data_IF_291006071523
#
_entry.id   IF_291006071523
#
_cell.length_a   1.000
_cell.length_b   1.000
_cell.length_c   1.000
_cell.angle_alpha   90.00
_cell.angle_beta   90.00
_cell.angle_gamma   90.00
#
_symmetry.space_group_name_H-M   'P 1'
#
loop_
_entity.id
_entity.type
_entity.pdbx_description
1 polymer ?
#
# COMPACT_ATOMS: atom_id res chain seq x y z
N UNK A 1 -10.01 -2.64 -28.18
CA UNK A 1 -10.98 -1.98 -26.89
C UNK A 1 -11.40 -2.90 -25.93
N UNK A 2 -11.94 -3.60 -26.37
CA UNK A 2 -13.29 -4.84 -25.57
C UNK A 2 -11.97 -5.99 -24.82
N UNK A 3 -11.15 -6.38 -25.01
CA UNK A 3 -10.34 -7.03 -24.46
C UNK A 3 -9.06 -6.01 -23.24
N UNK A 4 -9.38 -4.92 -22.98
CA UNK A 4 -8.75 -4.24 -22.13
C UNK A 4 -9.72 -4.50 -20.74
N UNK A 5 -11.23 -4.44 -20.79
CA UNK A 5 -12.36 -4.54 -20.05
C UNK A 5 -12.45 -5.62 -19.14
N UNK A 6 -12.30 -6.83 -20.03
CA UNK A 6 -12.24 -8.19 -19.59
C UNK A 6 -10.97 -8.14 -18.71
N UNK A 7 -9.60 -7.66 -18.42
CA UNK A 7 -8.70 -7.85 -18.20
C UNK A 7 -8.72 -7.05 -16.46
N UNK A 8 -9.45 -5.86 -16.40
CA UNK A 8 -9.68 -4.54 -15.24
C UNK A 8 -10.78 -5.92 -14.27
N UNK A 9 -11.48 -6.50 -14.88
CA UNK A 9 -12.30 -7.05 -13.96
C UNK A 9 -11.62 -8.16 -13.59
N UNK A 10 -10.33 -8.28 -13.80
CA UNK A 10 -9.83 -9.82 -13.33
C UNK A 10 -8.69 -9.74 -12.49
N UNK A 11 -7.79 -8.26 -12.65
CA UNK A 11 -6.79 -8.32 -12.19
C UNK A 11 -6.58 -8.00 -10.58
N UNK A 12 -7.97 -7.86 -9.74
CA UNK A 12 -8.56 -8.15 -8.23
C UNK A 12 -9.05 -9.06 -7.89
N UNK A 13 -8.84 -9.88 -8.10
CA UNK A 13 -9.51 -11.19 -7.65
C UNK A 13 -9.68 -11.05 -6.29
N UNK A 14 -11.13 -10.97 -5.50
CA UNK A 14 -10.80 -10.73 -4.01
C UNK A 14 -9.36 -11.56 -3.20
N UNK A 15 -9.20 -11.10 -2.36
CA UNK A 15 -8.04 -10.78 -1.49
C UNK A 15 -6.88 -10.90 -1.77
N UNK A 16 -6.72 -11.42 -2.86
CA UNK A 16 -4.73 -11.67 -3.29
C UNK A 16 -4.52 -10.37 -3.56
N UNK A 17 -4.77 -9.23 -4.23
CA UNK A 17 -4.02 -7.85 -4.61
C UNK A 17 -4.57 -7.24 -2.86
N UNK A 18 -5.17 -7.33 -2.13
CA UNK A 18 -5.05 -6.67 -0.93
C UNK A 18 -3.90 -7.15 -0.31
N UNK A 19 -3.75 -8.49 -0.03
CA UNK A 19 -2.29 -8.95 0.11
C UNK A 19 -1.06 -8.46 0.16
N UNK A 20 -0.94 -8.77 -1.53
CA UNK A 20 0.37 -8.27 -1.72
C UNK A 20 0.67 -7.01 -1.49
N UNK A 21 -0.29 -6.12 -1.54
CA UNK A 21 0.15 -4.61 -1.37
C UNK A 21 0.49 -4.32 0.10
N UNK A 22 -0.21 -5.11 0.94
CA UNK A 22 0.22 -5.41 2.28
C UNK A 22 1.57 -5.58 2.47
N UNK A 23 1.76 -6.75 1.78
CA UNK A 23 3.04 -7.31 1.81
C UNK A 23 4.15 -6.18 1.41
N UNK A 24 3.83 -5.85 0.25
CA UNK A 24 4.81 -4.70 -0.22
C UNK A 24 4.99 -3.18 0.97
N UNK A 25 4.00 -2.47 1.59
CA UNK A 25 3.97 -1.91 2.43
C UNK A 25 4.82 -2.59 3.75
N UNK A 26 4.40 -3.48 3.92
CA UNK A 26 5.25 -4.37 4.99
C UNK A 26 7.04 -4.29 4.89
N UNK A 27 7.63 -4.52 3.71
CA UNK A 27 8.72 -5.14 3.23
C UNK A 27 9.26 -3.47 3.01
N UNK A 28 8.40 -2.44 2.17
CA UNK A 28 8.90 -1.12 2.38
C UNK A 28 9.19 -0.36 3.98
N UNK A 29 8.37 -0.85 4.84
CA UNK A 29 8.54 -0.36 6.17
C UNK A 29 10.31 -0.72 6.83
N UNK A 30 9.98 -2.10 6.45
CA UNK A 30 11.22 -2.46 7.02
C UNK A 30 12.52 -2.10 6.47
N UNK A 31 12.28 -1.89 5.29
CA UNK A 31 13.31 -1.17 4.42
C UNK A 31 13.69 0.16 5.33
N UNK A 32 13.06 1.03 5.24
CA UNK A 32 13.09 2.05 5.63
C UNK A 32 13.87 2.06 7.47
N UNK A 33 13.17 0.81 8.31
CA UNK A 33 13.75 0.98 9.22
C UNK A 33 15.34 0.53 9.26
N UNK A 34 15.87 -0.19 8.14
CA UNK A 34 17.17 -0.47 8.04
C UNK A 34 18.10 0.57 7.66
N UNK A 35 17.64 2.13 6.66
CA UNK A 35 18.21 2.70 6.55
C UNK A 35 18.19 3.77 7.40
N UNK A 36 17.28 4.49 8.30
CA UNK A 36 17.53 4.68 9.68
C UNK A 36 18.66 4.37 10.29
N UNK A 37 18.61 2.90 10.72
CA UNK A 37 19.81 2.25 11.23
C UNK A 37 21.20 2.68 10.84
N UNK A 38 21.09 2.81 9.19
CA UNK A 38 22.52 2.96 8.57
C UNK A 38 22.49 4.40 9.29
N UNK A 39 21.53 5.45 8.76
CA UNK A 39 21.82 6.91 9.27
C UNK A 39 22.21 6.83 10.63
N UNK A 40 22.25 6.26 11.75
CA UNK A 40 22.76 5.99 12.81
C UNK A 40 24.25 5.91 13.08
N UNK A 41 24.39 4.41 12.56
CA UNK A 41 26.13 4.10 12.19
C UNK A 41 27.07 4.58 11.25
N UNK A 42 26.29 5.42 10.63
CA UNK A 42 26.96 6.41 9.60
C UNK A 42 27.07 7.32 10.84
N UNK A 43 26.59 8.34 11.74
CA UNK A 43 26.50 9.40 12.84
C UNK A 43 27.49 9.09 13.47
N UNK A 44 27.78 7.62 13.92
CA UNK A 44 28.53 7.05 14.95
C UNK A 44 29.89 7.31 14.19
N UNK A 45 30.22 6.43 12.77
CA UNK A 45 31.47 6.86 12.32
C UNK A 45 31.77 8.55 12.09
N UNK A 46 30.90 8.72 12.08
CA UNK A 46 31.45 10.14 11.81
C UNK A 46 32.29 10.79 12.76
N UNK A 47 31.20 10.56 14.33
CA UNK A 47 32.01 10.72 15.23
C UNK A 47 33.24 9.92 15.73
N UNK A 48 33.75 8.84 15.46
CA UNK A 48 34.64 8.17 15.13
C UNK A 48 36.01 8.90 14.43
N UNK A 49 35.85 9.15 13.25
CA UNK A 49 36.36 9.50 12.39
C UNK A 49 36.96 10.94 12.57
N UNK A 50 36.44 12.05 13.44
CA UNK A 50 36.47 13.32 14.15
C UNK A 50 37.22 12.96 15.67
N UNK A 51 36.88 11.67 16.35
CA UNK A 51 37.79 11.79 17.52
C UNK A 51 39.13 10.79 17.03
N UNK A 52 39.34 10.20 15.49
CA UNK A 52 40.80 10.06 15.11
C UNK A 52 41.36 10.76 14.84
N UNK A 53 40.90 12.09 13.83
CA UNK A 53 41.75 13.01 13.10
C UNK A 53 41.97 13.94 14.13
N UNK A 54 41.80 14.00 15.29
CA UNK A 54 41.99 14.87 16.52
C UNK A 54 43.31 14.27 17.29
N UNK A 55 43.68 13.09 16.45
CA UNK A 55 45.26 12.17 17.28
C UNK A 55 46.02 12.42 16.42
N UNK A 56 45.94 12.90 15.06
CA UNK A 56 46.54 12.67 13.43
C UNK A 56 47.50 14.23 13.33
N UNK A 57 48.72 14.49 12.79
CA UNK A 57 49.21 15.46 12.23
C UNK A 57 48.31 16.07 11.63
N UNK A 58 48.61 17.33 11.73
CA UNK A 58 47.47 18.70 11.06
C UNK A 58 47.05 18.37 9.65
N UNK A 59 47.80 17.71 8.67
CA UNK A 59 47.64 17.39 7.34
C UNK A 59 46.39 16.45 7.23
N UNK A 60 46.59 15.04 7.86
CA UNK A 60 45.91 14.07 8.08
C UNK A 60 44.92 14.14 8.86
N UNK A 61 44.35 15.16 10.27
CA UNK A 61 43.34 15.88 10.64
C UNK A 61 42.67 16.39 9.82
N UNK A 62 42.96 17.16 9.40
CA UNK A 62 41.99 18.23 8.40
C UNK A 62 41.62 17.29 7.24
N UNK A 63 42.14 16.38 6.66
CA UNK A 63 41.35 15.72 5.74
C UNK A 63 40.56 14.43 6.26
N UNK A 64 41.10 14.34 7.29
CA UNK A 64 39.61 13.20 7.67
C UNK A 64 38.51 13.74 8.54
N UNK A 65 39.07 15.11 9.08
CA UNK A 65 37.43 15.98 9.32
C UNK A 65 36.79 16.34 7.84
N UNK A 66 37.35 17.03 7.24
CA UNK A 66 36.31 17.12 5.95
C UNK A 66 35.96 16.54 5.50
N UNK A 67 36.43 14.73 5.73
CA UNK A 67 35.95 13.42 4.93
C UNK A 67 34.34 13.13 6.14
N UNK A 68 34.46 13.40 7.23
CA UNK A 68 33.63 13.33 8.40
C UNK A 68 32.98 14.22 8.34
N UNK A 69 32.92 15.70 7.32
CA UNK A 69 32.31 16.70 7.28
C UNK A 69 31.35 16.24 6.67
N UNK A 70 31.57 15.61 5.36
CA UNK A 70 30.95 15.42 4.26
C UNK A 70 29.98 14.40 4.29
N UNK A 71 30.55 13.79 5.60
CA UNK A 71 29.48 12.75 5.92
C UNK A 71 27.89 13.09 6.43
N UNK A 72 27.78 14.86 6.66
CA UNK A 72 27.31 14.61 7.88
C UNK A 72 25.32 15.37 6.83
N UNK A 73 25.94 16.26 5.68
CA UNK A 73 24.85 16.38 4.89
C UNK A 73 24.82 14.94 3.68
N UNK A 74 25.40 13.69 3.48
CA UNK A 74 24.92 12.35 3.13
C UNK A 74 24.17 12.19 3.97
N UNK A 75 23.79 12.13 5.49
CA UNK A 75 23.59 11.56 6.45
C UNK A 75 21.65 12.31 6.96
N UNK A 76 21.98 13.42 6.42
CA UNK A 76 20.44 14.18 6.43
C UNK A 76 19.72 13.97 5.35
N UNK A 77 20.54 13.78 4.07
CA UNK A 77 20.01 13.01 2.88
C UNK A 77 19.46 11.74 2.45
N UNK A 78 19.81 10.86 3.82
CA UNK A 78 19.11 9.84 3.51
C UNK A 78 18.47 9.97 4.29
N UNK A 79 18.40 10.45 5.71
CA UNK A 79 17.34 10.56 6.42
C UNK A 79 16.00 11.11 5.54
N UNK A 80 16.18 12.51 5.35
CA UNK A 80 14.97 12.84 4.60
C UNK A 80 14.23 12.28 3.45
N UNK A 81 15.58 11.18 2.62
CA UNK A 81 14.25 10.03 2.16
C UNK A 81 13.55 9.51 2.72
N UNK A 82 14.32 8.52 3.86
CA UNK A 82 13.74 7.66 4.27
C UNK A 82 11.89 8.61 4.71
N UNK A 83 12.18 9.96 5.47
CA UNK A 83 10.69 10.64 5.52
C UNK A 83 10.30 10.77 4.82
N UNK A 84 10.40 10.63 3.34
CA UNK A 84 9.90 11.11 1.84
C UNK A 84 8.98 10.21 1.62
N UNK A 85 9.98 8.78 1.48
CA UNK A 85 8.59 7.47 1.62
C UNK A 85 8.23 7.05 2.37
N UNK A 86 8.44 7.10 3.71
CA UNK A 86 7.22 6.82 4.60
C UNK A 86 6.11 7.86 4.54
N UNK A 87 6.00 9.16 4.30
CA UNK A 87 5.42 10.31 4.48
C UNK A 87 4.54 10.00 3.32
N UNK A 88 5.15 9.93 2.00
CA UNK A 88 4.30 10.27 0.55
C UNK A 88 4.20 9.12 -0.21
N UNK A 89 5.06 7.92 -0.05
CA UNK A 89 5.08 6.73 -0.65
C UNK A 89 4.65 5.55 -0.17
N UNK A 90 4.89 5.52 1.17
CA UNK A 90 4.00 4.17 2.04
C UNK A 90 2.83 4.71 2.50
N UNK A 91 2.53 5.90 2.89
CA UNK A 91 1.26 6.39 3.66
C UNK A 91 0.25 6.30 2.31
N UNK A 92 0.24 6.68 1.07
CA UNK A 92 -0.17 6.80 -0.05
C UNK A 92 -0.84 5.06 -0.43
N UNK A 93 0.37 4.35 -0.08
CA UNK A 93 -0.22 2.73 -0.26
C UNK A 93 -1.19 2.26 0.41
N UNK A 94 -1.14 2.77 2.01
CA UNK A 94 -1.71 2.24 3.03
C UNK A 94 -3.17 2.94 2.80
N UNK A 95 -3.75 4.22 2.22
CA UNK A 95 -4.56 4.68 1.74
C UNK A 95 -5.94 4.10 0.55
N UNK A 96 -4.63 3.68 -0.31
CA UNK A 96 -4.89 2.81 -1.45
C UNK A 96 -5.88 1.16 -0.87
N UNK A 97 -4.92 0.63 -0.07
CA UNK A 97 -5.29 -0.21 0.75
C UNK A 97 -6.57 -0.24 1.64
N UNK A 98 -7.06 0.90 2.21
CA UNK A 98 -8.02 1.02 2.63
C UNK A 98 -9.30 1.61 2.04
N UNK A 99 -8.91 2.13 1.06
CA UNK A 99 -9.80 2.34 0.06
C UNK A 99 -10.44 0.99 -0.68
N UNK A 100 -9.49 -0.16 -0.67
CA UNK A 100 -9.70 -1.57 -1.42
C UNK A 100 -10.72 -2.62 -0.43
N UNK A 101 -10.34 -1.93 0.98
CA UNK A 101 -11.15 -2.66 2.11
C UNK A 101 -12.51 -2.51 1.71
N UNK A 102 -12.70 -0.95 1.93
CA UNK A 102 -14.16 -0.41 2.02
C UNK A 102 -14.68 -1.28 0.33
N UNK A 103 -13.79 -1.50 -0.50
CA UNK A 103 -14.46 -2.51 -1.57
C UNK A 103 -15.27 -3.88 -1.41
N UNK A 104 -14.27 -4.40 -1.17
CA UNK A 104 -14.49 -5.60 -0.23
C UNK A 104 -15.91 -5.65 0.31
N UNK A 105 -16.31 -4.45 1.59
CA UNK A 105 -17.40 -4.67 2.02
C UNK A 105 -18.85 -4.55 1.49
N UNK A 106 -18.50 -3.52 0.57
CA UNK A 106 -19.55 -3.57 -0.51
C UNK A 106 -20.16 -4.51 -1.54
N UNK A 107 -18.63 -4.98 -1.80
CA UNK A 107 -18.79 -6.34 -3.03
C UNK A 107 -19.33 -7.23 -1.65
N UNK A 108 -18.99 -7.55 -0.35
CA UNK A 108 -19.49 -8.61 0.61
C UNK A 108 -21.03 -8.36 0.82
N UNK A 109 -21.73 -6.89 0.56
CA UNK A 109 -22.67 -6.66 1.02
C UNK A 109 -24.13 -6.94 -0.04
N UNK A 110 -23.01 -6.80 -1.38
CA UNK A 110 -23.99 -7.29 -2.90
C UNK A 110 -24.13 -8.67 -2.50
N UNK A 111 -22.76 -9.66 -2.37
CA UNK A 111 -23.49 -10.82 -2.65
C UNK A 111 -24.31 -11.69 -1.26
N UNK A 112 -24.44 -10.63 -0.01
CA UNK A 112 -24.90 -11.09 0.86
C UNK A 112 -26.41 -10.91 -0.01
N UNK A 113 -27.20 -9.55 -0.09
CA UNK A 113 -28.36 -9.40 -1.02
C UNK A 113 -28.14 -10.54 -2.31
N UNK A 114 -27.59 -10.98 -2.95
CA UNK A 114 -28.24 -12.16 -3.79
C UNK A 114 -28.48 -13.48 -3.26
N UNK A 115 -27.60 -13.64 -2.49
CA UNK A 115 -28.27 -14.69 -1.41
C UNK A 115 -29.56 -14.69 -0.51
N UNK A 116 -30.07 -13.41 -0.42
CA UNK A 116 -31.15 -12.56 0.33
C UNK A 116 -32.42 -12.97 -0.87
N UNK A 117 -32.27 -12.72 -2.03
CA UNK A 117 -33.15 -12.61 -3.41
C UNK A 117 -33.10 -14.13 -3.89
N UNK A 118 -32.24 -15.15 -3.77
CA UNK A 118 -32.53 -16.54 -3.75
C UNK A 118 -33.10 -17.49 -2.81
N UNK A 119 -32.94 -16.94 -1.65
CA UNK A 119 -33.27 -17.61 -0.52
C UNK A 119 -35.32 -17.34 -0.36
N UNK A 120 -35.06 -16.02 -0.89
CA UNK A 120 -36.92 -15.06 -1.03
C UNK A 120 -37.34 -15.68 -2.04
N UNK A 121 -37.20 -15.99 -3.26
CA UNK A 121 -37.12 -17.18 -4.44
C UNK A 121 -37.97 -18.18 -3.86
N UNK A 122 -37.03 -18.85 -3.45
CA UNK A 122 -36.41 -20.23 -2.77
C UNK A 122 -38.24 -20.36 -1.84
N UNK A 123 -38.22 -19.40 -1.27
CA UNK A 123 -39.36 -19.40 0.08
C UNK A 123 -40.82 -19.52 -1.15
N UNK A 124 -40.48 -18.64 -1.77
CA UNK A 124 -42.13 -17.93 -2.92
C UNK A 124 -42.49 -19.17 -3.45
N UNK A 125 -41.48 -19.84 -3.98
CA UNK A 125 -41.94 -20.74 -5.02
C UNK A 125 -42.57 -22.33 -4.00
N UNK A 126 -41.84 -22.44 -2.71
CA UNK A 126 -42.12 -23.59 -1.83
C UNK A 126 -44.02 -22.69 -1.40
N UNK A 127 -44.11 -21.51 -1.07
CA UNK A 127 -45.67 -21.18 -0.87
C UNK A 127 -46.32 -20.68 -1.82
N UNK A 128 -45.91 -21.27 -3.20
CA UNK A 128 -46.78 -21.34 -4.23
C UNK A 128 -47.34 -23.01 -4.03
N UNK A 129 -46.83 -23.51 -4.45
CA UNK A 129 -46.99 -25.26 -4.54
C UNK A 129 -48.01 -25.38 -2.98
N UNK A 130 -47.53 -25.00 -1.86
CA UNK A 130 -48.31 -24.99 -0.29
C UNK A 130 -49.80 -24.44 -0.71
N UNK A 131 -49.66 -23.49 -1.41
CA UNK A 131 -51.53 -22.68 -2.28
C UNK A 131 -51.84 -23.94 -3.15
N UNK A 132 -50.92 -24.25 -4.09
CA UNK A 132 -51.86 -25.34 -4.98
C UNK A 132 -52.38 -26.53 -4.34
N UNK A 133 -51.40 -26.84 -3.62
CA UNK A 133 -51.99 -28.26 -2.78
C UNK A 133 -52.91 -28.06 -1.99
N UNK A 134 -52.96 -26.71 -1.01
CA UNK A 134 -54.07 -26.77 -0.37
C UNK A 134 -55.39 -26.41 -1.56
N UNK A 135 -55.62 -25.75 -2.48
CA UNK A 135 -56.52 -25.32 -3.44
C UNK A 135 -57.01 -26.93 -3.87
N UNK A 136 -56.29 -28.00 -4.64
CA UNK A 136 -56.27 -29.53 -4.70
C UNK A 136 -57.05 -29.83 -3.75
N UNK A 137 -57.36 -29.68 -2.12
CA UNK A 137 -57.88 -30.39 -1.52
C UNK A 137 -59.52 -29.90 -0.82
N UNK A 138 -59.17 -28.56 -1.64
CA UNK A 138 -60.76 -28.01 -0.89
C UNK A 138 -60.99 -27.22 0.20
N UNK A 139 -60.07 -27.47 0.95
CA UNK A 139 -59.87 -26.75 2.45
C UNK A 139 -60.10 -25.67 2.19
N UNK A 140 -61.48 -24.45 2.43
CA UNK A 140 -61.00 -22.96 2.64
C UNK A 140 -60.07 -22.48 3.27
N UNK A 141 -60.03 -22.84 4.53
CA UNK A 141 -59.32 -22.42 5.80
C UNK A 141 -57.50 -22.62 5.36
N UNK A 142 -57.34 -23.77 4.74
CA UNK A 142 -55.72 -23.79 4.65
C UNK A 142 -55.65 -23.09 3.07
N UNK A 143 -56.67 -22.65 2.22
CA UNK A 143 -56.29 -21.65 1.28
C UNK A 143 -56.15 -20.58 1.46
N UNK A 144 -57.12 -19.41 2.64
CA UNK A 144 -56.82 -18.71 2.77
C UNK A 144 -55.32 -18.25 3.84
N UNK A 145 -54.83 -18.73 4.38
CA UNK A 145 -53.41 -19.18 5.32
C UNK A 145 -52.90 -19.53 4.09
N UNK A 146 -52.82 -20.20 3.27
CA UNK A 146 -51.92 -20.41 1.76
C UNK A 146 -51.71 -19.24 1.29
N UNK A 147 -52.43 -18.49 1.09
CA UNK A 147 -52.45 -17.20 0.54
C UNK A 147 -51.87 -15.77 1.15
N UNK A 148 -52.16 -16.06 2.55
CA UNK A 148 -51.92 -15.32 3.20
C UNK A 148 -50.00 -15.15 3.61
N UNK A 149 -49.64 -16.26 3.55
CA UNK A 149 -48.31 -17.02 3.42
C UNK A 149 -47.73 -16.34 1.83
N UNK A 150 -47.84 -16.73 1.06
CA UNK A 150 -47.11 -16.28 -0.53
C UNK A 150 -47.62 -14.88 -0.84
N UNK A 151 -48.43 -14.12 -0.15
CA UNK A 151 -48.30 -12.69 0.18
C UNK A 151 -47.43 -12.26 0.82
N UNK A 152 -47.40 -12.59 2.11
CA UNK A 152 -46.02 -12.41 2.71
C UNK A 152 -44.49 -12.70 1.87
N UNK A 153 -44.27 -13.45 1.11
CA UNK A 153 -42.71 -14.43 0.63
C UNK A 153 -43.02 -13.43 -0.40
N UNK A 154 -43.81 -12.80 -1.09
CA UNK A 154 -43.94 -11.85 -2.48
C UNK A 154 -43.16 -10.69 -2.06
N UNK A 155 -43.56 -9.91 -0.71
CA UNK A 155 -43.18 -9.16 -0.12
C UNK A 155 -41.60 -8.91 0.40
N UNK A 156 -41.20 -10.11 1.10
CA UNK A 156 -39.60 -10.77 1.48
C UNK A 156 -38.91 -10.55 -0.09
N UNK A 157 -39.55 -11.03 -1.06
CA UNK A 157 -38.96 -10.94 -2.42
C UNK A 157 -38.36 -9.75 -2.68
N UNK A 158 -39.79 -9.00 -2.96
CA UNK A 158 -39.60 -7.56 -3.59
C UNK A 158 -38.86 -6.93 -2.72
N UNK A 159 -38.67 -6.82 -1.38
CA UNK A 159 -37.68 -5.69 -0.71
C UNK A 159 -36.26 -6.40 -0.50
N UNK A 160 -35.92 -8.00 -1.15
CA UNK A 160 -34.53 -8.22 -1.39
C UNK A 160 -34.21 -8.00 -2.72
N UNK A 161 -35.25 -7.89 -3.37
CA UNK A 161 -34.79 -7.57 -4.79
C UNK A 161 -34.60 -6.27 -4.86
N UNK A 162 -35.30 -5.09 -4.23
CA UNK A 162 -35.22 -3.79 -4.00
C UNK A 162 -33.70 -3.32 -3.21
N UNK A 163 -33.23 -3.82 -2.38
CA UNK A 163 -32.19 -3.73 -1.83
C UNK A 163 -31.20 -3.88 -2.23
N UNK A 164 -31.21 -5.24 -3.78
CA UNK A 164 -29.97 -5.75 -4.39
C UNK A 164 -29.81 -4.48 -5.48
N UNK A 165 -31.01 -4.04 -5.97
CA UNK A 165 -30.99 -3.12 -7.22
C UNK A 165 -30.68 -1.74 -6.98
N UNK A 166 -30.36 -1.67 -5.58
CA UNK A 166 -29.80 -0.18 -4.93
C UNK A 166 -28.21 -0.52 -4.63
N UNK A 167 -27.94 -1.16 -4.63
CA UNK A 167 -26.89 -1.99 -4.20
C UNK A 167 -25.54 -2.71 -5.12
N UNK A 168 -26.30 -2.85 -6.58
CA UNK A 168 -25.48 -3.26 -7.63
C UNK A 168 -24.95 -1.66 -8.32
N UNK A 169 -25.82 -0.37 -8.74
CA UNK A 169 -25.30 0.67 -9.00
C UNK A 169 -24.42 1.36 -8.42
N UNK A 170 -24.73 1.10 -7.15
CA UNK A 170 -23.67 2.04 -6.20
C UNK A 170 -22.35 1.09 -6.10
N UNK A 171 -22.04 -0.33 -5.99
CA UNK A 171 -21.30 -1.17 -6.48
C UNK A 171 -20.37 -0.52 -7.70
N UNK A 172 -20.90 -0.15 -8.76
CA UNK A 172 -20.27 -0.14 -10.37
C UNK A 172 -19.40 1.26 -10.02
N UNK A 173 -20.81 2.06 -9.53
CA UNK A 173 -19.90 3.51 -9.34
C UNK A 173 -18.68 3.87 -8.29
N UNK A 174 -18.88 3.06 -6.83
CA UNK A 174 -17.62 3.00 -6.21
C UNK A 174 -16.13 2.34 -6.72
N UNK A 175 -17.06 1.48 -7.57
CA UNK A 175 -15.57 0.60 -8.15
C UNK A 175 -14.81 1.50 -9.07
N UNK A 176 -15.68 2.25 -9.86
CA UNK A 176 -15.18 3.53 -10.72
C UNK A 176 -14.08 4.31 -10.51
N UNK A 177 -14.98 4.90 -9.23
CA UNK A 177 -14.05 6.19 -8.44
C UNK A 177 -12.86 5.16 -8.12
N UNK A 178 -12.88 4.41 -7.36
CA UNK A 178 -11.77 3.27 -6.52
C UNK A 178 -10.81 3.07 -7.77
N UNK A 179 -11.00 2.90 -8.86
CA UNK A 179 -9.92 2.63 -10.26
C UNK A 179 -9.45 4.07 -10.23
N UNK A 180 -9.96 4.75 -10.83
CA UNK A 180 -9.09 6.49 -10.89
C UNK A 180 -8.77 7.04 -9.78
N UNK A 181 -8.89 6.34 -8.41
CA UNK A 181 -8.51 7.11 -7.44
C UNK A 181 -6.84 5.90 -6.95
N UNK A 182 -6.65 4.83 -7.43
CA UNK A 182 -5.76 4.13 -7.18
C UNK A 182 -4.57 4.02 -8.21
N UNK A 183 -5.65 4.21 -9.44
CA UNK A 183 -4.41 4.88 -10.67
C UNK A 183 -3.82 5.94 -10.15
N UNK A 184 -4.41 6.74 -9.92
CA UNK A 184 -3.93 8.40 -9.59
C UNK A 184 -2.34 8.38 -8.71
N UNK A 185 -3.48 7.73 -7.91
CA UNK A 185 -2.65 7.76 -6.05
C UNK A 185 -1.00 6.76 -6.42
N UNK A 186 -1.82 5.83 -6.90
CA UNK A 186 -0.50 4.82 -7.51
C UNK A 186 1.30 5.10 -8.00
N UNK A 187 0.16 6.39 -8.96
CA UNK A 187 1.45 7.03 -10.01
C UNK A 187 2.26 7.58 -9.40
N UNK A 188 1.30 8.90 -8.29
CA UNK A 188 1.50 9.99 -7.54
C UNK A 188 2.77 9.44 -6.02
N UNK A 189 2.52 8.13 -5.73
CA UNK A 189 3.37 7.58 -4.75
C UNK A 189 4.64 6.99 -5.52
N UNK A 190 4.16 6.48 -6.24
CA UNK A 190 6.05 6.05 -7.21
C UNK A 190 6.41 7.27 -7.43
N UNK A 191 5.99 8.43 -8.42
CA UNK A 191 6.46 9.47 -8.35
C UNK A 191 7.66 9.87 -7.08
N UNK A 192 6.86 10.08 -6.08
CA UNK A 192 7.39 10.60 -5.02
C UNK A 192 8.29 9.81 -4.58
N UNK A 193 8.39 8.29 -4.36
CA UNK A 193 9.50 7.54 -4.13
C UNK A 193 10.73 7.80 -5.14
N UNK A 194 10.41 7.63 -6.28
CA UNK A 194 11.67 8.33 -7.63
C UNK A 194 12.29 9.07 -7.06
N UNK A 195 11.74 10.41 -6.64
CA UNK A 195 11.75 11.59 -6.49
C UNK A 195 13.32 12.01 -4.92
N UNK A 196 12.49 10.96 -4.16
CA UNK A 196 13.37 10.84 -2.75
C UNK A 196 14.65 9.98 -3.25
N UNK A 197 14.32 9.18 -4.00
CA UNK A 197 15.58 8.32 -4.46
C UNK A 197 16.86 9.05 -5.36
N UNK A 198 16.28 10.27 -6.00
CA UNK A 198 16.87 10.60 -7.23
C UNK A 198 17.69 12.08 -6.43
N UNK A 199 17.06 12.30 -5.37
CA UNK A 199 17.80 13.61 -4.59
C UNK A 199 18.36 12.91 -3.82
N UNK A 200 18.21 12.26 -3.13
CA UNK A 200 19.66 11.47 -2.42
C UNK A 200 20.51 10.44 -3.36
N UNK A 201 20.41 9.80 -4.23
CA UNK A 201 21.18 9.60 -5.72
C UNK A 201 22.28 10.76 -6.21
N UNK A 202 21.91 12.20 -5.87
CA UNK A 202 22.54 13.09 -6.59
C UNK A 202 23.38 13.75 -5.21
N UNK A 203 23.27 13.65 -3.89
CA UNK A 203 23.68 13.50 -2.62
C UNK A 203 24.82 12.87 -2.40
N UNK A 204 24.59 11.33 -2.32
CA UNK A 204 25.83 10.36 -2.33
C UNK A 204 26.58 10.76 -3.69
N UNK A 205 26.23 11.04 -4.69
CA UNK A 205 27.24 11.22 -5.75
C UNK A 205 28.16 12.38 -5.32
N UNK A 206 27.52 14.03 -4.87
CA UNK A 206 28.62 14.93 -4.14
C UNK A 206 29.57 14.23 -2.95
N UNK A 207 28.65 13.82 -2.25
CA UNK A 207 29.78 13.29 -1.34
C UNK A 207 31.02 12.52 -1.72
N UNK A 208 30.83 10.80 -2.39
CA UNK A 208 31.94 10.43 -3.43
C UNK A 208 32.98 11.32 -4.00
N UNK A 209 32.38 12.40 -5.00
CA UNK A 209 33.22 13.35 -5.22
C UNK A 209 34.19 14.42 -4.05
N UNK A 210 33.51 14.20 -3.30
CA UNK A 210 33.87 15.34 -2.35
C UNK A 210 35.25 14.60 -1.64
N UNK A 211 34.93 12.82 -1.15
CA UNK A 211 36.04 12.41 -0.90
C UNK A 211 37.07 12.34 -1.31
N UNK A 212 36.83 11.80 -2.73
CA UNK A 212 37.90 11.89 -3.43
C UNK A 212 39.04 12.94 -4.00
N UNK A 213 38.41 14.03 -3.60
CA UNK A 213 39.27 15.13 -3.75
C UNK A 213 39.87 15.28 -1.98
N UNK A 214 39.56 15.03 -1.18
CA UNK A 214 39.96 14.74 0.28
C UNK A 214 41.33 13.84 0.38
N UNK A 215 40.98 12.68 -0.05
CA UNK A 215 41.93 11.44 -0.41
C UNK A 215 43.00 11.81 -1.29
N UNK A 216 43.25 12.55 -2.41
CA UNK A 216 44.30 13.20 -3.47
C UNK A 216 44.84 14.54 -2.85
N UNK A 217 44.18 15.01 -1.77
CA UNK A 217 44.82 16.06 -0.85
C UNK A 217 46.13 15.77 -0.11
N UNK A 218 45.85 14.91 0.66
CA UNK A 218 47.03 13.76 1.62
C UNK A 218 47.89 13.37 1.00
N UNK A 219 49.26 14.39 1.40
CA UNK A 219 50.26 13.35 1.00
C UNK A 219 50.93 12.70 1.69
N UNK A 220 51.35 11.81 0.40
CA UNK A 220 51.71 10.54 0.46
C UNK A 220 53.17 10.37 1.08
N UNK A 221 53.97 11.80 1.36
CA UNK A 221 55.14 11.29 1.67
C UNK A 221 56.44 10.49 0.75
N UNK A 222 57.13 11.02 1.11
CA UNK A 222 58.98 10.51 0.56
C UNK A 222 58.99 10.86 2.32
N UNK A 223 59.46 9.58 2.89
CA UNK A 223 59.41 9.35 4.40
C UNK A 223 60.10 8.29 4.92
N UNK A 224 60.29 7.31 4.60
CA UNK A 224 60.93 6.64 5.41
C UNK A 224 62.40 6.68 4.91
N UNK A 225 63.10 7.87 6.08
CA UNK A 225 64.55 7.69 6.43
C UNK A 225 64.64 6.86 7.54
N UNK A 226 65.29 5.24 7.48
CA UNK A 226 65.52 4.44 8.50
C UNK A 226 66.53 5.40 9.00
N UNK A 227 66.75 5.04 10.70
CA UNK A 227 67.42 6.16 11.36
C UNK A 227 68.89 5.57 10.96
N UNK A 228 69.74 6.31 10.59
CA UNK A 228 71.42 6.67 10.37
C UNK A 228 71.90 6.22 11.24
N UNK A 229 72.76 4.90 11.87
CA UNK A 229 73.49 3.79 12.80
C UNK A 229 74.38 5.14 12.83
#
# INVERSE_FOLDING_TARGET
MQKFKAATQKVFGKTKGNAELNTLISNEVDLCKREEQICKDRATTISALKAYAASQPDEIKNAVNEVAEQGLPLNQAETDKVIAVQSNYINKLREILEAAKKMDVLDKQKEDAKKAVEKASDNLAKKQKALEGAKMKGDAGKIAAAEAQLKSAEQEKITAEKTLEKLIPLAEEKAKEFQNYQSSALKDALKARTEAYKTFAQKYQDFVSGIEKQVEAIPAEEGLNPPTV
#
